data_IF_628707876389
#
_entry.id   IF_628707876389
#
_cell.length_a   1.000
_cell.length_b   1.000
_cell.length_c   1.000
_cell.angle_alpha   90.00
_cell.angle_beta   90.00
_cell.angle_gamma   90.00
#
_symmetry.space_group_name_H-M   'P 1'
#
loop_
_entity.id
_entity.type
_entity.pdbx_description
1 polymer ?
#
# COMPACT_ATOMS: atom_id res chain seq x y z
N UNK A 1 -5.06 -8.47 -27.65
CA UNK A 1 -5.33 -7.81 -26.84
C UNK A 1 -6.61 -7.82 -25.62
N UNK A 2 -7.20 -8.54 -26.38
CA UNK A 2 -8.57 -9.13 -25.20
C UNK A 2 -7.96 -9.64 -23.94
N UNK A 3 -6.78 -10.83 -24.31
CA UNK A 3 -6.05 -11.63 -23.49
C UNK A 3 -5.06 -10.85 -22.74
N UNK A 4 -4.50 -10.00 -23.23
CA UNK A 4 -3.44 -8.90 -22.76
C UNK A 4 -4.37 -7.91 -21.42
N UNK A 5 -5.35 -7.45 -21.63
CA UNK A 5 -5.72 -6.72 -20.33
C UNK A 5 -6.54 -8.08 -19.43
N UNK A 6 -6.63 -9.04 -19.84
CA UNK A 6 -7.06 -9.12 -18.95
C UNK A 6 -6.20 -10.13 -17.92
N UNK A 7 -5.16 -10.60 -18.37
CA UNK A 7 -3.90 -10.72 -17.68
C UNK A 7 -3.28 -9.52 -16.73
N UNK A 8 -3.32 -8.30 -17.98
CA UNK A 8 -3.24 -7.11 -16.86
C UNK A 8 -3.67 -6.59 -15.58
N UNK A 9 -5.67 -6.76 -15.80
CA UNK A 9 -6.35 -6.62 -14.31
C UNK A 9 -6.20 -8.02 -14.10
N UNK A 10 -6.18 -8.88 -14.02
CA UNK A 10 -5.64 -9.88 -12.99
C UNK A 10 -4.42 -9.88 -12.32
N UNK A 11 -3.29 -9.29 -13.03
CA UNK A 11 -2.35 -8.90 -12.25
C UNK A 11 -2.49 -7.52 -11.29
N UNK A 12 -3.03 -6.60 -11.66
CA UNK A 12 -3.83 -5.68 -10.66
C UNK A 12 -4.27 -6.35 -9.34
N UNK A 13 -5.64 -7.12 -9.63
CA UNK A 13 -6.35 -7.29 -8.27
C UNK A 13 -5.39 -8.47 -7.31
N UNK A 14 -5.05 -9.51 -7.78
CA UNK A 14 -3.88 -9.85 -7.41
C UNK A 14 -2.71 -9.00 -6.76
N UNK A 15 -2.32 -7.90 -7.06
CA UNK A 15 -1.59 -7.20 -6.40
C UNK A 15 -2.32 -6.58 -5.86
N UNK A 16 -3.58 -6.19 -5.95
CA UNK A 16 -4.35 -5.18 -4.64
C UNK A 16 -4.54 -6.62 -3.49
N UNK A 17 -5.01 -7.38 -3.48
CA UNK A 17 -4.91 -8.70 -2.72
C UNK A 17 -3.56 -8.66 -1.38
N UNK A 18 -2.79 -8.82 -2.33
CA UNK A 18 -1.12 -8.69 -1.79
C UNK A 18 -0.85 -7.63 -0.64
N UNK A 19 -1.61 -6.28 -1.04
CA UNK A 19 -0.89 -5.72 -0.54
C UNK A 19 -2.45 -5.41 0.92
N UNK A 20 -3.56 -5.58 1.02
CA UNK A 20 -4.19 -6.11 1.79
C UNK A 20 -3.66 -7.17 2.62
N UNK A 21 -3.30 -7.75 2.51
CA UNK A 21 -2.28 -9.23 3.06
C UNK A 21 -1.62 -8.36 4.09
N UNK A 22 -0.59 -7.47 3.09
CA UNK A 22 0.42 -6.91 3.69
C UNK A 22 0.12 -5.77 4.92
N UNK A 23 -0.76 -5.36 4.63
CA UNK A 23 -1.24 -4.07 5.42
C UNK A 23 -2.02 -5.00 6.48
N UNK A 24 -2.72 -6.24 6.91
CA UNK A 24 -3.57 -6.75 7.75
C UNK A 24 -2.13 -7.04 8.43
N UNK A 25 -0.97 -8.19 7.90
CA UNK A 25 0.26 -8.69 8.61
C UNK A 25 0.70 -7.10 9.05
N UNK A 26 0.75 -6.34 8.52
CA UNK A 26 1.62 -4.96 9.16
C UNK A 26 0.93 -4.54 10.41
N UNK A 27 -0.73 -4.50 10.19
CA UNK A 27 -1.33 -4.18 11.28
C UNK A 27 -1.62 -4.99 12.82
N UNK A 28 -1.09 -6.17 12.25
CA UNK A 28 -1.35 -7.21 13.20
C UNK A 28 -0.06 -6.95 14.04
N UNK A 29 1.06 -7.07 13.72
CA UNK A 29 2.55 -6.90 13.76
C UNK A 29 2.61 -5.63 14.61
N UNK A 30 2.25 -4.62 14.34
CA UNK A 30 1.98 -3.16 15.29
C UNK A 30 1.59 -3.06 16.52
N UNK A 31 0.32 -4.09 16.64
CA UNK A 31 -0.68 -4.25 18.03
C UNK A 31 0.33 -5.40 18.99
N UNK A 32 0.69 -6.57 18.28
CA UNK A 32 1.05 -7.43 18.63
C UNK A 32 2.67 -7.25 19.61
N UNK A 33 3.78 -6.39 19.14
CA UNK A 33 4.48 -5.94 19.78
C UNK A 33 4.36 -5.26 21.07
N UNK A 34 3.54 -4.14 20.82
CA UNK A 34 2.80 -3.91 22.27
C UNK A 34 2.89 -4.22 23.95
N UNK A 35 1.81 -5.50 22.99
CA UNK A 35 1.07 -6.71 23.56
C UNK A 35 2.15 -7.52 24.27
N UNK A 36 3.34 -8.13 23.61
CA UNK A 36 4.71 -9.11 24.00
C UNK A 36 5.07 -8.15 24.96
N UNK A 37 5.28 -6.97 25.30
CA UNK A 37 6.18 -5.33 26.17
C UNK A 37 4.84 -5.24 27.12
N UNK A 38 3.58 -5.91 27.42
CA UNK A 38 2.92 -6.20 28.18
C UNK A 38 2.46 -3.90 28.33
N UNK A 39 1.84 -3.93 26.94
CA UNK A 39 1.51 -2.23 27.08
C UNK A 39 2.48 -1.25 27.98
N UNK A 40 3.25 -0.98 27.10
CA UNK A 40 4.02 0.05 27.81
C UNK A 40 3.43 1.59 27.88
N UNK A 41 3.38 2.14 28.72
CA UNK A 41 2.93 3.59 28.85
C UNK A 41 2.87 4.68 27.53
N UNK A 42 4.14 4.66 27.42
CA UNK A 42 4.66 5.40 26.21
C UNK A 42 4.67 4.92 24.48
N UNK A 43 3.72 3.34 24.64
CA UNK A 43 3.20 2.96 23.61
C UNK A 43 2.05 3.65 22.67
N UNK A 44 1.83 3.20 21.38
CA UNK A 44 0.85 4.11 20.89
C UNK A 44 -0.37 3.18 21.07
N UNK A 45 -0.48 2.53 21.85
CA UNK A 45 -1.94 1.81 22.09
C UNK A 45 -2.64 2.31 23.76
N UNK A 46 -1.73 2.69 24.13
CA UNK A 46 -2.02 3.18 26.11
C UNK A 46 -1.78 4.82 25.40
N UNK A 47 -1.25 5.36 24.82
CA UNK A 47 -1.44 6.97 23.98
C UNK A 47 -3.05 6.82 24.05
N UNK A 48 -3.50 5.95 23.58
CA UNK A 48 -4.84 5.97 22.34
C UNK A 48 -5.98 5.91 23.28
N UNK A 49 -5.88 5.44 24.21
CA UNK A 49 -7.07 4.70 25.45
C UNK A 49 -7.11 3.52 24.76
N UNK A 50 -6.59 2.38 24.07
CA UNK A 50 -7.48 1.54 23.51
C UNK A 50 -7.11 0.10 24.44
N UNK A 51 -6.34 0.37 25.65
CA UNK A 51 -6.14 -0.60 26.41
C UNK A 51 -7.82 -1.24 26.89
N UNK A 52 -8.16 -2.47 26.98
CA UNK A 52 -9.13 -2.93 27.54
C UNK A 52 -10.54 -2.76 26.70
N UNK A 53 -10.30 -1.84 25.23
CA UNK A 53 -11.52 -1.88 24.54
C UNK A 53 -11.47 -3.61 23.39
N UNK A 54 -12.81 -3.23 22.88
CA UNK A 54 -13.15 -4.73 22.29
C UNK A 54 -11.77 -4.67 20.44
N UNK A 55 -11.96 -6.07 21.46
CA UNK A 55 -10.62 -6.39 19.76
C UNK A 55 -10.91 -5.81 18.06
N UNK A 56 -12.10 -5.75 18.10
CA UNK A 56 -12.21 -5.58 16.80
C UNK A 56 -12.29 -4.19 16.67
N UNK A 57 -12.21 -3.02 17.49
CA UNK A 57 -12.04 -1.46 17.69
C UNK A 57 -10.08 -1.45 17.83
N UNK A 58 -9.74 -2.14 18.82
CA UNK A 58 -7.79 -2.15 18.82
C UNK A 58 -7.36 -2.58 17.21
N UNK A 59 -8.15 -3.76 16.50
CA UNK A 59 -7.77 -4.05 15.04
C UNK A 59 -8.20 -3.09 14.34
N UNK A 60 -9.39 -2.60 14.55
CA UNK A 60 -9.33 -1.19 13.35
C UNK A 60 -8.48 -0.53 13.19
N UNK A 61 -8.28 0.04 14.31
CA UNK A 61 -6.98 1.12 14.58
C UNK A 61 -5.60 0.94 14.44
N UNK A 62 -5.78 -0.38 14.49
CA UNK A 62 -4.02 -0.75 13.74
C UNK A 62 -4.17 -1.42 12.88
N UNK A 63 -4.91 -1.87 11.85
CA UNK A 63 -4.82 -1.81 10.12
C UNK A 63 -4.90 -0.11 9.94
N UNK A 64 -6.06 0.47 10.57
CA UNK A 64 -5.74 2.01 9.92
C UNK A 64 -4.72 2.30 10.02
N UNK A 65 -3.89 2.35 10.91
CA UNK A 65 -2.20 2.80 11.12
C UNK A 65 -1.55 2.27 10.21
N UNK A 66 -1.54 0.94 9.83
CA UNK A 66 -0.89 0.17 8.72
C UNK A 66 -1.50 0.78 7.14
N UNK A 67 -2.59 0.60 7.02
CA UNK A 67 -2.71 1.14 5.59
C UNK A 67 -2.18 2.65 5.58
N UNK A 68 -2.77 3.74 6.64
CA UNK A 68 -2.09 5.25 6.66
C UNK A 68 -0.30 5.27 5.91
N UNK A 69 0.24 4.34 6.92
CA UNK A 69 1.51 4.06 6.00
C UNK A 69 1.77 3.39 5.08
N UNK A 70 1.17 2.64 4.15
CA UNK A 70 1.40 1.99 2.87
C UNK A 70 0.52 2.83 2.16
N UNK A 71 -0.19 4.00 2.33
CA UNK A 71 -0.50 5.01 1.03
C UNK A 71 -0.41 6.26 1.36
N UNK A 72 0.83 5.92 2.24
CA UNK A 72 1.62 7.13 2.43
C UNK A 72 0.69 8.72 3.07
N UNK A 73 0.16 8.27 3.46
CA UNK A 73 -1.01 9.45 4.65
C UNK A 73 -0.28 9.84 5.82
N UNK A 74 0.01 9.47 6.64
CA UNK A 74 0.62 9.68 7.60
C UNK A 74 0.60 8.58 8.80
N UNK A 75 0.64 8.98 10.27
CA UNK A 75 1.13 7.81 11.14
C UNK A 75 0.30 7.27 12.07
N UNK A 76 -1.19 8.07 11.48
CA UNK A 76 -2.59 7.49 12.63
C UNK A 76 -3.00 9.16 13.59
N UNK A 77 -3.12 8.98 14.55
CA UNK A 77 -3.55 9.95 15.36
C UNK A 77 -2.40 10.55 16.23
N UNK A 78 -0.81 10.19 16.43
CA UNK A 78 -0.04 10.74 16.81
C UNK A 78 1.19 10.16 16.27
N UNK A 79 2.39 10.56 16.47
CA UNK A 79 3.54 10.21 16.17
C UNK A 79 3.98 9.23 17.17
N UNK A 80 4.60 8.29 16.69
CA UNK A 80 5.42 7.45 17.82
C UNK A 80 6.11 8.01 19.14
N UNK A 81 5.96 7.81 19.88
CA UNK A 81 6.92 8.21 20.87
C UNK A 81 7.91 7.19 21.35
N UNK A 82 7.81 5.94 21.63
CA UNK A 82 8.43 4.66 21.97
C UNK A 82 9.63 4.41 20.63
N UNK A 83 11.00 3.70 21.51
CA UNK A 83 11.93 3.51 19.87
C UNK A 83 11.41 2.76 19.48
N UNK A 84 10.86 1.40 19.78
CA UNK A 84 9.86 0.31 19.43
C UNK A 84 9.14 0.39 18.73
N UNK A 85 8.10 1.44 18.65
CA UNK A 85 6.88 1.58 17.76
C UNK A 85 7.54 2.60 16.46
N UNK A 86 8.44 3.52 17.12
CA UNK A 86 9.06 4.45 15.77
C UNK A 86 10.12 3.25 14.87
N UNK A 87 10.90 2.16 15.38
CA UNK A 87 11.13 1.18 14.40
C UNK A 87 10.14 0.34 13.80
N UNK A 88 9.02 -0.08 14.19
CA UNK A 88 8.17 -0.53 13.53
C UNK A 88 7.25 0.34 12.59
N UNK A 89 7.06 1.25 12.70
CA UNK A 89 6.12 2.16 11.67
C UNK A 89 7.57 2.93 10.77
N UNK A 90 8.64 2.74 10.98
CA UNK A 90 10.10 2.74 9.57
C UNK A 90 9.58 1.84 9.27
N UNK A 91 9.95 0.47 9.56
CA UNK A 91 9.60 -1.09 8.28
C UNK A 91 8.45 -0.76 7.73
N UNK A 92 7.36 -0.54 8.40
CA UNK A 92 5.55 -0.34 8.01
C UNK A 92 5.86 0.55 6.92
N UNK A 93 6.33 1.61 6.39
CA UNK A 93 6.22 2.55 5.82
C UNK A 93 7.31 2.10 4.63
N UNK A 94 8.40 1.83 4.82
CA UNK A 94 9.27 0.89 3.73
C UNK A 94 8.65 0.37 2.89
N UNK A 95 8.05 -1.02 4.05
CA UNK A 95 7.18 -1.86 3.11
C UNK A 95 6.21 -1.73 1.90
N UNK A 96 5.05 -0.34 2.77
CA UNK A 96 4.54 0.42 2.40
C UNK A 96 4.62 1.35 1.15
N UNK A 97 5.91 1.79 1.01
CA UNK A 97 6.09 2.59 -0.11
C UNK A 97 6.79 1.73 -1.05
N UNK A 98 7.40 0.28 -0.97
CA UNK A 98 7.96 -0.20 -1.91
C UNK A 98 6.52 -1.17 -2.78
N UNK A 99 5.82 -1.25 -1.83
CA UNK A 99 4.23 -2.32 -2.59
C UNK A 99 3.00 -0.95 -3.17
N UNK A 100 3.48 0.92 -2.78
CA UNK A 100 2.78 1.47 -3.42
C UNK A 100 3.04 1.64 -5.09
N UNK A 101 4.42 1.72 -4.92
CA UNK A 101 5.65 2.09 -6.15
C UNK A 101 5.23 0.87 -7.03
N UNK A 102 5.15 -0.87 -6.69
CA UNK A 102 4.69 -1.56 -7.56
C UNK A 102 3.31 -1.37 -8.19
N UNK A 103 2.43 -1.21 -7.42
CA UNK A 103 1.10 -0.71 -7.67
C UNK A 103 0.77 0.23 -8.96
N UNK A 104 1.00 1.66 -8.94
CA UNK A 104 1.81 2.41 -9.62
C UNK A 104 2.41 2.16 -10.85
N UNK A 105 3.20 1.36 -10.67
CA UNK A 105 4.32 0.08 -11.99
C UNK A 105 2.71 -0.94 -12.53
N UNK A 106 2.07 -1.28 -11.83
CA UNK A 106 1.57 -1.95 -12.77
C UNK A 106 -0.06 -1.51 -13.34
N UNK A 107 -0.66 -0.48 -12.59
CA UNK A 107 -1.53 0.45 -13.19
C UNK A 107 -1.42 1.30 -14.12
N UNK A 108 0.25 1.76 -14.23
CA UNK A 108 0.56 2.63 -15.70
C UNK A 108 0.98 1.13 -16.51
N UNK A 109 1.27 0.38 -16.77
CA UNK A 109 1.63 -0.96 -17.74
C UNK A 109 0.21 -1.24 -18.27
N UNK A 110 -0.90 -1.03 -17.32
CA UNK A 110 -2.56 -1.41 -17.67
C UNK A 110 -3.04 -0.63 -18.60
N UNK A 111 -2.86 0.94 -18.39
CA UNK A 111 -3.03 2.10 -19.38
C UNK A 111 -2.36 1.97 -20.62
N UNK A 112 -1.37 1.39 -20.53
CA UNK A 112 -0.45 1.54 -21.59
C UNK A 112 -0.78 0.10 -22.70
N UNK A 113 -1.13 -1.02 -21.73
CA UNK A 113 -1.71 -1.98 -22.68
C UNK A 113 -2.99 -1.45 -23.50
N UNK A 114 -4.10 -1.01 -22.78
CA UNK A 114 -5.35 -0.75 -23.36
C UNK A 114 -5.22 0.47 -24.55
N UNK A 115 -4.23 1.17 -24.44
CA UNK A 115 -3.78 2.27 -25.77
C UNK A 115 -2.68 1.76 -26.98
N UNK A 116 -2.55 0.39 -26.56
CA UNK A 116 -1.47 -0.13 -26.89
C UNK A 116 -1.80 0.31 -28.66
N UNK A 117 -2.96 -0.44 -29.04
CA UNK A 117 -3.07 -0.33 -30.72
C UNK A 117 -3.46 1.39 -31.50
N UNK A 118 -3.78 2.13 -30.63
CA UNK A 118 -4.08 3.50 -31.05
C UNK A 118 -2.76 4.58 -30.92
N UNK A 119 -1.93 3.93 -29.78
CA UNK A 119 -0.40 4.33 -30.04
C UNK A 119 0.04 3.87 -30.92
N UNK A 120 0.17 2.62 -31.49
CA UNK A 120 0.77 1.70 -32.78
C UNK A 120 0.40 2.94 -34.32
N UNK A 121 -1.11 3.22 -34.41
CA UNK A 121 -1.46 3.25 -35.13
C UNK A 121 -1.21 4.80 -35.25
N UNK A 122 -1.21 5.64 -34.93
CA UNK A 122 -0.57 6.90 -34.01
C UNK A 122 1.41 6.78 -34.45
N UNK A 123 1.71 6.28 -34.12
CA UNK A 123 3.29 5.92 -34.42
C UNK A 123 3.63 5.45 -35.79
N UNK A 124 2.67 4.48 -36.56
CA UNK A 124 2.44 4.56 -38.21
C UNK A 124 2.45 5.91 -38.64
N UNK A 125 1.33 6.49 -38.16
CA UNK A 125 1.13 7.45 -39.27
C UNK A 125 1.84 8.89 -39.09
N UNK A 126 3.12 8.86 -37.93
CA UNK A 126 3.38 10.21 -37.71
C UNK A 126 4.88 9.53 -38.63
N UNK A 127 5.32 8.46 -38.88
CA UNK A 127 6.59 7.93 -39.20
C UNK A 127 6.25 8.24 -41.16
N UNK A 128 4.85 8.24 -41.39
CA UNK A 128 4.51 8.06 -42.94
C UNK A 128 4.59 9.97 -43.40
N UNK A 129 4.48 10.75 -41.66
CA UNK A 129 3.74 12.00 -42.07
C UNK A 129 5.73 12.75 -42.13
N UNK A 130 6.21 12.52 -41.49
CA UNK A 130 7.89 12.47 -41.86
C UNK A 130 8.43 11.83 -42.66
N UNK A 131 8.34 10.82 -43.42
CA UNK A 131 8.52 10.54 -44.67
C UNK A 131 8.17 11.22 -45.68
N UNK A 132 6.99 12.08 -45.77
CA UNK A 132 6.27 12.90 -46.87
C UNK A 132 6.83 14.25 -46.69
N UNK A 133 7.38 14.20 -45.70
CA UNK A 133 8.43 15.28 -45.22
C UNK A 133 9.95 15.99 -45.96
#
# INVERSE_FOLDING_TARGET
MQYDLAVAAVRIFNLVGLMLLIGHWNGCLQFLIPMLHNFPADSWIVIDDLVGRPWAEQYSWSVFKAMSHMLCIGYGQKPPKNLMDLWMTMLSMVSGAVCFAMFIGHATALIQSMDSSKRQYKEKYMQVKEYMR
#
